data_IF_793356406346
#
_entry.id   IF_793356406346
#
_cell.length_a   1.000
_cell.length_b   1.000
_cell.length_c   1.000
_cell.angle_alpha   90.00
_cell.angle_beta   90.00
_cell.angle_gamma   90.00
#
_symmetry.space_group_name_H-M   'P 1'
#
loop_
_entity.id
_entity.type
_entity.pdbx_description
1 polymer ?
#
# COMPACT_ATOMS: atom_id res chain seq x y z
N UNK A 1 8.46 -6.09 -22.55
CA UNK A 1 8.77 -5.50 -20.92
C UNK A 1 8.34 -6.88 -20.31
N UNK A 2 9.44 -7.26 -19.36
CA UNK A 2 9.98 -8.27 -18.15
C UNK A 2 8.81 -8.24 -17.21
N UNK A 3 8.19 -9.02 -16.83
CA UNK A 3 7.20 -9.31 -15.36
C UNK A 3 8.35 -9.10 -14.96
N UNK A 4 8.23 -8.14 -13.41
CA UNK A 4 8.60 -8.59 -12.01
C UNK A 4 8.84 -9.94 -11.28
N UNK A 5 9.68 -10.32 -11.47
CA UNK A 5 9.28 -11.77 -10.54
C UNK A 5 9.55 -11.55 -8.79
N UNK A 6 8.07 -10.99 -8.55
CA UNK A 6 7.40 -11.02 -7.20
C UNK A 6 8.10 -12.43 -6.34
N UNK A 7 9.10 -11.96 -5.49
CA UNK A 7 9.51 -12.10 -4.41
C UNK A 7 8.58 -13.25 -3.45
N UNK A 8 7.87 -12.41 -3.33
CA UNK A 8 6.27 -12.80 -2.74
C UNK A 8 4.98 -12.55 -2.83
N UNK A 9 4.03 -13.33 -2.70
CA UNK A 9 2.19 -13.70 -3.35
C UNK A 9 2.20 -11.49 -2.60
N UNK A 10 1.19 -10.94 -3.70
CA UNK A 10 1.14 -9.58 -3.04
C UNK A 10 -0.56 -10.05 -2.32
N UNK A 11 -0.88 -9.49 -1.87
CA UNK A 11 -2.26 -9.37 -0.97
C UNK A 11 -3.19 -9.07 -2.35
N UNK A 12 -4.66 -9.64 -1.37
CA UNK A 12 -5.81 -9.28 -2.51
C UNK A 12 -6.19 -7.69 -2.12
N UNK A 13 -5.95 -7.05 -1.10
CA UNK A 13 -5.76 -5.33 -0.89
C UNK A 13 -5.36 -4.69 -2.02
N UNK A 14 -4.34 -5.13 -2.83
CA UNK A 14 -3.18 -4.32 -3.91
C UNK A 14 -4.59 -4.18 -4.71
N UNK A 15 -5.49 -5.16 -4.84
CA UNK A 15 -6.49 -5.12 -6.44
C UNK A 15 -7.71 -4.22 -5.50
N UNK A 16 -7.72 -4.04 -4.12
CA UNK A 16 -8.80 -3.21 -3.86
C UNK A 16 -7.81 -1.41 -4.03
N UNK A 17 -6.56 -1.61 -3.56
CA UNK A 17 -6.59 0.02 -3.63
C UNK A 17 -6.21 0.54 -5.13
N UNK A 18 -5.92 -0.62 -6.16
CA UNK A 18 -6.68 -0.24 -7.68
C UNK A 18 -7.79 -0.37 -7.79
N UNK A 19 -8.94 -0.74 -7.48
CA UNK A 19 -10.37 -0.79 -7.72
C UNK A 19 -10.53 0.61 -6.96
N UNK A 20 -9.99 0.99 -5.99
CA UNK A 20 -10.41 2.34 -5.45
C UNK A 20 -9.90 3.03 -6.12
N UNK A 21 -8.56 3.67 -6.38
CA UNK A 21 -7.89 4.50 -7.60
C UNK A 21 -9.18 4.32 -9.13
N UNK A 22 -9.15 3.40 -9.42
CA UNK A 22 -9.68 3.11 -11.06
C UNK A 22 -11.40 3.82 -10.75
N UNK A 23 -12.08 3.71 -9.61
CA UNK A 23 -13.72 4.18 -9.15
C UNK A 23 -13.56 5.64 -8.82
N UNK A 24 -12.02 6.01 -8.24
CA UNK A 24 -12.16 7.53 -8.15
C UNK A 24 -11.72 8.30 -9.54
N UNK A 25 -11.20 8.05 -10.37
CA UNK A 25 -10.68 8.19 -11.54
C UNK A 25 -12.03 8.07 -12.44
N UNK A 26 -12.75 6.83 -12.65
CA UNK A 26 -13.80 7.31 -13.32
C UNK A 26 -15.07 8.25 -13.21
N UNK A 27 -15.47 8.23 -12.13
CA UNK A 27 -15.65 10.16 -11.52
C UNK A 27 -15.06 10.95 -12.37
N UNK A 28 -14.31 10.97 -13.00
CA UNK A 28 -13.64 12.20 -13.34
C UNK A 28 -13.41 11.77 -15.17
N UNK A 29 -13.76 10.81 -15.69
CA UNK A 29 -14.15 10.01 -16.85
C UNK A 29 -13.53 9.14 -17.04
N UNK A 30 -11.85 8.87 -17.20
CA UNK A 30 -11.47 7.57 -17.72
C UNK A 30 -11.07 6.86 -15.86
N UNK A 31 -10.91 5.68 -16.27
CA UNK A 31 -11.00 4.97 -15.13
C UNK A 31 -8.70 4.37 -14.39
N UNK A 32 -8.15 5.11 -15.25
CA UNK A 32 -6.78 5.67 -15.15
C UNK A 32 -6.29 6.75 -15.74
N UNK A 33 -7.13 7.94 -15.98
CA UNK A 33 -6.10 9.44 -16.21
C UNK A 33 -6.43 10.04 -15.00
N UNK A 34 -7.02 9.56 -13.70
CA UNK A 34 -6.26 10.69 -12.90
C UNK A 34 -5.06 11.02 -12.40
N UNK A 35 -4.75 12.31 -11.98
CA UNK A 35 -2.77 12.53 -11.54
C UNK A 35 -3.01 11.62 -10.16
N UNK A 36 -1.73 10.80 -10.01
CA UNK A 36 -1.46 9.93 -9.23
C UNK A 36 0.05 10.41 -8.54
N UNK A 37 0.18 11.01 -7.32
CA UNK A 37 1.15 11.25 -6.73
C UNK A 37 1.57 9.67 -6.70
N UNK A 38 3.01 8.74 -6.77
CA UNK A 38 3.14 7.89 -6.00
C UNK A 38 4.97 8.03 -5.43
N UNK A 39 4.72 8.07 -3.73
CA UNK A 39 6.00 7.57 -3.41
C UNK A 39 6.93 6.43 -3.75
N UNK A 40 7.76 6.85 -3.95
CA UNK A 40 9.17 5.68 -4.19
C UNK A 40 9.15 4.33 -3.22
N UNK A 41 9.43 5.18 -1.97
CA UNK A 41 9.29 4.70 -0.67
C UNK A 41 8.19 3.21 -1.03
N UNK A 42 7.25 3.07 -1.63
CA UNK A 42 5.93 2.63 -1.86
C UNK A 42 6.28 1.15 -2.93
N UNK A 43 7.68 0.89 -3.46
CA UNK A 43 8.12 -0.07 -3.73
C UNK A 43 7.38 -1.17 -4.93
N UNK A 44 8.50 -1.78 -5.60
CA UNK A 44 8.38 -1.92 -7.04
C UNK A 44 7.10 -2.54 -7.42
N UNK A 45 6.56 -3.26 -6.17
CA UNK A 45 5.21 -3.63 -6.51
C UNK A 45 4.18 -2.69 -6.67
N UNK A 46 3.88 -1.76 -5.94
CA UNK A 46 3.13 -0.56 -6.19
C UNK A 46 3.22 0.09 -7.64
N UNK A 47 4.76 0.04 -7.94
CA UNK A 47 4.89 0.77 -9.09
C UNK A 47 5.04 -0.06 -10.52
N UNK A 48 4.33 -1.25 -9.82
CA UNK A 48 4.05 -2.26 -11.68
C UNK A 48 2.69 -1.96 -11.77
N UNK A 49 2.01 -1.93 -10.62
CA UNK A 49 0.41 -1.87 -10.38
C UNK A 49 -0.22 -0.72 -11.27
N UNK A 50 0.60 0.67 -10.53
CA UNK A 50 0.00 1.35 -11.27
C UNK A 50 0.58 2.05 -12.34
N UNK A 51 1.47 1.16 -13.05
CA UNK A 51 2.23 1.98 -14.56
C UNK A 51 0.70 1.63 -15.36
N UNK A 52 -0.33 1.64 -15.36
CA UNK A 52 -1.41 1.80 -16.48
C UNK A 52 -1.81 3.19 -16.06
N UNK A 53 -1.39 3.71 -15.23
CA UNK A 53 -2.01 5.54 -14.70
C UNK A 53 -1.50 6.26 -15.76
N UNK A 54 -1.29 6.90 -16.61
CA UNK A 54 -1.41 7.55 -17.95
C UNK A 54 -0.67 8.83 -17.22
N UNK A 55 -1.15 9.34 -15.95
CA UNK A 55 -0.66 10.78 -15.31
C UNK A 55 -0.06 10.30 -14.04
N UNK A 56 0.86 8.94 -13.56
CA UNK A 56 1.00 8.87 -12.24
C UNK A 56 2.05 9.30 -12.67
N UNK A 57 2.63 10.02 -11.57
CA UNK A 57 3.63 10.90 -11.30
C UNK A 57 4.66 10.03 -9.95
N UNK A 58 6.17 9.66 -9.73
CA UNK A 58 6.94 9.43 -9.10
C UNK A 58 7.74 10.52 -7.99
N UNK A 59 7.64 10.45 -6.72
CA UNK A 59 8.41 11.46 -6.09
C UNK A 59 9.28 10.16 -5.07
N UNK A 60 10.45 10.77 -4.59
CA UNK A 60 11.15 10.30 -3.72
C UNK A 60 11.41 11.27 -2.48
N UNK A 61 10.73 12.40 -2.53
CA UNK A 61 10.64 13.02 -0.78
C UNK A 61 9.45 13.84 -1.08
N UNK A 62 8.94 13.13 -0.60
CA UNK A 62 7.04 13.81 0.43
C UNK A 62 7.67 15.27 0.94
N UNK A 63 8.31 15.71 1.67
CA UNK A 63 8.48 16.96 2.35
C UNK A 63 8.93 17.86 1.05
N UNK A 64 9.55 17.30 0.12
CA UNK A 64 10.18 18.40 -1.34
C UNK A 64 8.53 19.10 -2.36
N UNK A 65 7.13 18.43 -1.99
CA UNK A 65 6.39 18.48 -2.88
C UNK A 65 5.79 19.73 -2.18
N UNK A 66 5.58 20.82 -2.79
CA UNK A 66 4.52 21.72 -2.68
C UNK A 66 3.31 20.91 -3.27
N UNK A 67 2.20 21.75 -2.37
CA UNK A 67 0.74 21.68 -2.23
C UNK A 67 0.15 21.55 -3.63
N UNK A 68 0.61 22.20 -4.42
CA UNK A 68 0.12 22.44 -6.22
C UNK A 68 0.59 21.11 -6.83
N UNK A 69 1.86 20.33 -6.22
CA UNK A 69 2.68 19.41 -7.12
C UNK A 69 1.61 18.07 -6.44
N UNK A 70 1.38 18.25 -5.50
CA UNK A 70 0.53 16.60 -4.80
C UNK A 70 -0.87 17.22 -5.34
N UNK A 71 -1.09 16.28 -6.47
CA UNK A 71 -2.24 16.03 -7.26
C UNK A 71 -3.59 15.42 -6.30
N UNK A 72 -4.52 15.37 -6.76
CA UNK A 72 -6.10 15.11 -6.02
C UNK A 72 -5.90 13.99 -5.01
N UNK A 73 -4.73 12.93 -5.63
CA UNK A 73 -4.21 11.57 -5.19
C UNK A 73 -3.15 11.34 -5.43
N UNK A 74 -2.55 11.07 -3.67
CA UNK A 74 -1.17 10.38 -3.26
C UNK A 74 -0.99 8.89 -2.68
N UNK A 75 -0.80 8.54 -3.22
CA UNK A 75 -0.39 7.00 -2.77
C UNK A 75 1.34 7.02 -1.92
N UNK A 76 0.97 6.73 -0.90
CA UNK A 76 2.78 6.29 0.57
C UNK A 76 2.66 5.08 1.11
N UNK A 77 4.17 4.60 0.81
CA UNK A 77 4.10 3.46 1.78
C UNK A 77 3.59 3.79 3.27
N UNK A 78 3.81 4.42 3.76
CA UNK A 78 3.52 4.48 5.34
C UNK A 78 2.16 5.33 5.79
N UNK A 79 1.79 4.93 6.70
CA UNK A 79 0.27 5.10 7.34
C UNK A 79 0.19 6.32 7.55
N UNK A 80 1.03 7.35 8.19
CA UNK A 80 0.79 8.33 9.25
C UNK A 80 1.43 9.28 7.30
N UNK A 81 0.64 10.25 7.06
CA UNK A 81 1.57 11.42 6.28
C UNK A 81 1.29 13.04 7.05
N UNK A 82 2.51 12.82 6.90
CA UNK A 82 3.67 13.97 7.47
C UNK A 82 3.91 15.25 6.52
N UNK A 83 3.04 15.99 6.15
CA UNK A 83 3.39 16.98 5.26
C UNK A 83 4.02 18.64 5.66
N UNK A 84 4.78 18.70 6.22
CA UNK A 84 5.43 19.77 7.38
C UNK A 84 5.17 21.29 6.46
N UNK A 85 4.61 20.75 5.46
CA UNK A 85 4.80 22.13 4.33
C UNK A 85 3.31 22.68 3.83
N UNK A 86 2.34 21.69 3.88
CA UNK A 86 1.17 22.10 3.73
C UNK A 86 -0.01 22.52 4.65
N UNK A 87 -0.50 23.54 4.01
CA UNK A 87 -1.54 24.97 5.25
C UNK A 87 -2.39 23.43 5.65
N UNK A 88 -2.74 24.14 6.83
CA UNK A 88 -3.71 23.55 7.16
C UNK A 88 -4.92 23.35 7.17
N UNK A 89 -5.29 24.60 6.08
CA UNK A 89 -6.92 24.25 4.95
C UNK A 89 -7.02 23.30 3.98
N UNK A 90 -5.84 22.43 3.84
CA UNK A 90 -5.62 21.23 3.18
C UNK A 90 -5.98 20.18 3.91
N UNK A 91 -6.75 19.82 3.68
CA UNK A 91 -7.45 18.09 4.43
C UNK A 91 -7.22 16.94 3.56
N UNK A 92 -6.73 15.94 4.02
CA UNK A 92 -6.01 14.78 3.25
C UNK A 92 -6.86 13.60 4.25
N UNK A 93 -8.13 12.76 3.22
CA UNK A 93 -8.29 11.50 4.29
C UNK A 93 -8.09 10.14 3.64
N UNK A 94 -6.96 9.43 4.35
CA UNK A 94 -6.48 8.40 3.91
C UNK A 94 -7.45 6.91 3.79
N UNK A 95 -6.95 6.19 3.26
CA UNK A 95 -7.03 4.70 3.45
C UNK A 95 -6.16 4.16 3.54
N UNK A 96 -5.99 2.36 4.25
CA UNK A 96 -4.88 2.10 4.05
C UNK A 96 -5.09 0.69 3.76
N UNK A 97 -4.57 0.02 2.93
CA UNK A 97 -4.02 -1.26 2.31
C UNK A 97 -2.66 -1.60 2.53
N UNK A 98 -3.28 -3.57 2.79
CA UNK A 98 -1.88 -4.31 3.36
C UNK A 98 -1.56 -4.62 1.59
N UNK A 99 -0.43 -4.25 1.34
CA UNK A 99 0.41 -4.81 0.27
C UNK A 99 0.76 -6.14 0.38
N UNK A 100 1.27 -6.66 1.39
CA UNK A 100 2.20 -7.95 1.89
C UNK A 100 1.42 -8.32 2.98
N UNK A 101 1.21 -9.41 3.13
CA UNK A 101 1.21 -10.32 4.44
C UNK A 101 1.92 -11.52 5.05
N UNK A 102 2.63 -11.68 5.93
CA UNK A 102 3.35 -12.88 6.01
C UNK A 102 3.21 -13.32 7.07
N UNK A 103 3.11 -15.02 7.60
CA UNK A 103 3.53 -15.18 8.56
C UNK A 103 4.36 -14.80 9.56
N UNK A 104 3.58 -14.80 11.18
CA UNK A 104 4.78 -14.40 12.26
C UNK A 104 5.23 -15.72 12.31
N UNK A 105 6.54 -15.72 11.98
CA UNK A 105 8.27 -16.53 12.07
C UNK A 105 8.15 -16.91 13.65
N UNK A 106 7.72 -15.90 14.33
CA UNK A 106 7.54 -16.41 16.09
C UNK A 106 7.15 -17.56 16.37
N UNK A 107 5.51 -17.74 15.88
CA UNK A 107 4.59 -18.21 16.28
C UNK A 107 5.20 -19.91 15.72
N UNK A 108 6.00 -19.69 14.75
CA UNK A 108 5.73 -20.97 13.49
C UNK A 108 6.95 -21.63 14.12
N UNK A 109 8.33 -21.22 15.11
CA UNK A 109 8.97 -21.35 15.31
C UNK A 109 9.72 -22.57 15.93
N UNK A 110 10.76 -23.58 16.11
CA UNK A 110 10.78 -24.38 17.41
C UNK A 110 10.95 -24.08 18.10
N UNK A 111 10.83 -24.03 19.34
CA UNK A 111 11.45 -23.32 20.61
C UNK A 111 12.39 -24.49 21.58
N UNK A 112 13.74 -24.43 20.99
CA UNK A 112 14.73 -25.23 21.64
C UNK A 112 14.80 -24.72 23.19
N UNK A 113 14.11 -24.88 23.90
CA UNK A 113 14.06 -25.02 25.04
C UNK A 113 13.78 -26.54 25.51
N UNK A 114 14.22 -27.16 26.55
CA UNK A 114 13.23 -28.94 27.46
C UNK A 114 12.47 -28.29 27.95
N UNK A 115 11.08 -29.14 27.32
CA UNK A 115 11.42 -30.43 26.60
C UNK A 115 11.21 -29.26 24.93
N UNK A 116 11.52 -29.92 23.65
CA UNK A 116 11.55 -29.40 22.63
C UNK A 116 10.27 -29.18 22.26
N UNK A 117 9.66 -28.00 21.62
CA UNK A 117 8.40 -27.60 21.42
C UNK A 117 8.11 -27.50 19.72
N UNK A 118 7.85 -28.11 18.88
CA UNK A 118 8.27 -27.97 17.43
C UNK A 118 6.95 -27.73 17.01
N UNK A 119 5.54 -28.18 17.39
CA UNK A 119 4.52 -28.85 16.78
C UNK A 119 3.67 -27.88 16.03
N UNK A 120 4.52 -26.56 16.44
CA UNK A 120 3.57 -25.52 15.43
C UNK A 120 4.20 -25.44 14.22
N UNK A 121 6.18 -25.52 13.99
CA UNK A 121 6.61 -25.74 12.90
C UNK A 121 6.20 -27.03 12.23
N UNK A 122 5.95 -28.22 12.43
CA UNK A 122 5.77 -29.14 11.73
C UNK A 122 4.10 -28.90 11.24
N UNK A 123 3.43 -28.21 11.99
CA UNK A 123 2.16 -27.99 11.52
C UNK A 123 1.79 -27.27 10.23
N UNK A 124 2.82 -25.98 10.75
CA UNK A 124 2.73 -25.32 9.52
C UNK A 124 3.87 -25.82 8.54
N UNK A 125 4.48 -26.48 8.12
CA UNK A 125 5.54 -27.38 7.20
C UNK A 125 4.65 -27.98 6.26
N UNK A 126 3.38 -29.32 7.07
CA UNK A 126 2.74 -29.86 6.35
C UNK A 126 1.60 -29.54 6.27
N UNK A 127 0.63 -28.48 6.89
CA UNK A 127 -0.59 -28.64 6.91
C UNK A 127 -0.88 -26.58 6.78
N UNK A 128 0.19 -25.77 6.34
CA UNK A 128 -0.16 -24.72 6.82
C UNK A 128 -1.38 -24.07 7.84
N UNK A 129 -0.74 -25.03 9.03
CA UNK A 129 -1.65 -24.35 10.14
C UNK A 129 -0.98 -23.56 10.85
N UNK A 130 -1.49 -22.20 11.44
CA UNK A 130 -0.93 -21.46 12.64
C UNK A 130 -2.09 -21.13 13.22
N UNK A 131 -1.60 -20.45 15.13
CA UNK A 131 -2.46 -20.36 15.79
C UNK A 131 -3.37 -18.67 14.64
N UNK A 132 -2.25 -18.00 14.55
CA UNK A 132 -2.85 -16.34 14.36
C UNK A 132 -2.66 -16.70 12.48
N UNK A 133 -3.77 -15.33 11.83
CA UNK A 133 -4.04 -15.03 10.96
C UNK A 133 -2.97 -14.58 10.49
N UNK A 134 -2.22 -14.21 9.01
CA UNK A 134 -0.90 -13.58 8.45
C UNK A 134 -1.23 -12.14 8.49
N UNK A 135 -0.15 -11.88 9.01
CA UNK A 135 0.18 -10.20 9.63
C UNK A 135 0.48 -9.34 8.28
N UNK A 136 0.25 -8.19 8.27
CA UNK A 136 0.61 -7.21 7.44
C UNK A 136 1.66 -6.70 7.49
N UNK A 137 2.93 -7.28 7.13
CA UNK A 137 4.03 -6.71 6.70
C UNK A 137 4.63 -5.14 5.98
N UNK A 138 3.81 -5.27 4.66
CA UNK A 138 3.84 -4.10 4.30
C UNK A 138 2.42 -3.54 3.56
N UNK A 139 2.45 -1.83 4.18
CA UNK A 139 1.18 -1.02 3.51
C UNK A 139 1.70 -0.11 2.35
N UNK A 140 0.31 0.08 1.98
CA UNK A 140 0.42 1.63 1.49
C UNK A 140 -1.14 2.16 1.98
N UNK A 141 -1.19 3.63 1.85
CA UNK A 141 -1.69 4.61 2.31
C UNK A 141 -2.17 4.97 1.02
N UNK A 142 -4.07 5.48 0.52
CA UNK A 142 -4.34 6.59 -0.19
C UNK A 142 -4.42 7.16 0.10
N UNK A 143 -4.70 8.53 -0.12
CA UNK A 143 -4.67 10.08 0.48
C UNK A 143 -5.57 10.59 -0.49
N UNK A 144 -6.58 11.16 -0.48
CA UNK A 144 -7.41 11.84 -1.36
C UNK A 144 -7.53 13.34 -0.74
N UNK A 145 -7.00 14.31 -1.42
CA UNK A 145 -7.28 15.71 -0.86
C UNK A 145 -8.86 16.05 -1.10
N UNK A 146 -9.41 16.62 0.01
CA UNK A 146 -10.91 17.10 -0.12
C UNK A 146 -10.87 18.51 -0.45
N UNK A 147 -10.46 19.21 -1.05
CA UNK A 147 -10.49 20.60 -1.50
C UNK A 147 -11.91 20.11 -2.81
N UNK A 148 -12.04 19.47 -3.47
CA UNK A 148 -12.97 19.20 -4.37
C UNK A 148 -14.19 18.51 -4.23
N UNK A 149 -14.66 19.26 -2.93
CA UNK A 149 -16.27 19.28 -2.07
C UNK A 149 -16.81 20.08 -1.83
N UNK A 150 -16.28 21.21 -2.25
CA UNK A 150 -16.80 22.51 -2.40
C UNK A 150 -17.70 22.85 -4.15
N UNK A 151 -18.62 22.48 -4.58
CA UNK A 151 -19.28 22.54 -6.04
C UNK A 151 -20.77 21.91 -5.81
N UNK A 152 -21.75 22.26 -4.72
CA UNK A 152 -22.76 21.54 -4.96
C UNK A 152 -23.56 23.26 -4.79
#
# INVERSE_FOLDING_TARGET
PHELIMTAPTSRNLLDLVQTLEFVSSRKGDARSIPVTVHQGAGPVLAWYLRDFSEARRTERLESLDVGEIGSVLVTSRRDLSLAHVPDDVEFVGQDFALRRSWDAAEVRCVWQWPLRCNAAVGWLLLRRTPSLPVADEWAALWLRQDTAVGE
#
